data_IF_753324791728
#
_entry.id   IF_753324791728
#
_cell.length_a   1.000
_cell.length_b   1.000
_cell.length_c   1.000
_cell.angle_alpha   90.00
_cell.angle_beta   90.00
_cell.angle_gamma   90.00
#
_symmetry.space_group_name_H-M   'P 1'
#
loop_
_entity.id
_entity.type
_entity.pdbx_description
1 polymer ?
#
# COMPACT_ATOMS: atom_id res chain seq x y z
N UNK A 1 0.27 -9.69 -33.33
CA UNK A 1 -0.35 -10.32 -31.89
C UNK A 1 -0.26 -9.32 -30.28
N UNK A 2 -0.82 -9.18 -30.14
CA UNK A 2 -0.95 -8.47 -28.86
C UNK A 2 -0.35 -9.43 -27.15
N UNK A 3 0.29 -8.56 -26.63
CA UNK A 3 0.65 -9.59 -25.00
C UNK A 3 -0.24 -10.33 -24.64
N UNK A 4 -1.42 -9.81 -24.60
CA UNK A 4 -2.46 -10.40 -24.04
C UNK A 4 -2.47 -11.77 -24.60
N UNK A 5 -2.87 -12.03 -26.03
CA UNK A 5 -2.97 -13.16 -26.67
C UNK A 5 -2.02 -14.34 -26.64
N UNK A 6 -0.49 -13.46 -26.45
CA UNK A 6 0.80 -14.49 -26.45
C UNK A 6 0.41 -15.24 -24.86
N UNK A 7 0.16 -14.75 -23.98
CA UNK A 7 -0.21 -14.73 -22.50
C UNK A 7 -0.96 -16.06 -22.32
N UNK A 8 -1.85 -15.80 -23.03
CA UNK A 8 -3.40 -17.01 -22.75
C UNK A 8 -2.65 -18.02 -23.87
N UNK A 9 -1.96 -17.71 -25.37
CA UNK A 9 -2.33 -19.50 -25.83
C UNK A 9 -0.79 -19.85 -25.94
N UNK A 10 0.46 -19.43 -25.33
CA UNK A 10 1.60 -19.62 -25.00
C UNK A 10 2.02 -20.08 -23.58
N UNK A 11 1.26 -19.50 -22.67
CA UNK A 11 1.60 -19.17 -21.23
C UNK A 11 3.06 -17.90 -21.01
N UNK A 12 3.43 -17.51 -21.93
CA UNK A 12 4.40 -16.87 -22.14
C UNK A 12 3.94 -15.04 -21.73
N UNK A 13 4.27 -14.77 -19.95
CA UNK A 13 3.71 -13.78 -19.50
C UNK A 13 5.55 -12.90 -19.73
N UNK A 14 5.38 -11.69 -20.19
CA UNK A 14 6.54 -11.02 -20.68
C UNK A 14 6.37 -9.78 -19.28
N UNK A 15 6.33 -10.24 -17.97
CA UNK A 15 6.74 -9.58 -17.09
C UNK A 15 5.80 -10.18 -15.84
N UNK A 16 5.94 -9.34 -14.51
CA UNK A 16 5.55 -9.29 -13.81
C UNK A 16 4.23 -8.15 -13.51
N UNK A 17 3.49 -7.91 -12.27
CA UNK A 17 2.89 -6.47 -11.93
C UNK A 17 4.14 -5.55 -11.57
N UNK A 18 4.44 -4.25 -11.88
CA UNK A 18 5.26 -3.50 -10.63
C UNK A 18 4.44 -2.23 -9.52
N UNK A 19 4.90 -2.01 -8.84
CA UNK A 19 4.64 -1.91 -7.68
C UNK A 19 5.62 0.15 -8.08
N UNK A 20 4.22 0.89 -8.82
CA UNK A 20 5.26 1.87 -9.28
C UNK A 20 4.85 2.97 -7.58
N UNK A 21 6.04 3.70 -7.52
CA UNK A 21 6.34 4.66 -6.54
C UNK A 21 7.08 5.97 -7.56
N UNK A 22 6.28 7.37 -7.17
CA UNK A 22 6.96 8.56 -8.09
C UNK A 22 8.05 8.95 -7.45
N UNK A 23 9.14 9.49 -8.54
CA UNK A 23 9.92 10.08 -7.37
C UNK A 23 9.33 11.48 -6.80
N UNK A 24 8.41 12.03 -6.83
CA UNK A 24 8.30 12.76 -6.00
C UNK A 24 7.40 12.22 -4.88
N UNK A 25 6.67 11.45 -4.50
CA UNK A 25 6.43 10.76 -3.60
C UNK A 25 7.78 10.31 -2.43
N UNK A 26 8.73 9.87 -3.22
CA UNK A 26 10.21 9.58 -2.43
C UNK A 26 10.52 10.63 -1.69
N UNK A 27 11.22 11.72 -2.49
CA UNK A 27 11.31 12.83 -1.65
C UNK A 27 10.68 13.88 -1.12
N UNK A 28 8.81 13.24 -1.44
CA UNK A 28 8.42 13.57 -0.57
C UNK A 28 8.65 13.54 1.34
N UNK A 29 8.48 14.91 2.17
CA UNK A 29 8.64 14.72 3.92
C UNK A 29 7.89 13.65 4.45
N UNK A 30 6.91 13.05 3.95
CA UNK A 30 5.90 11.70 4.03
C UNK A 30 6.87 10.87 4.13
N UNK A 31 7.59 10.62 3.02
CA UNK A 31 8.47 9.41 2.91
C UNK A 31 9.64 9.29 3.57
N UNK A 32 10.54 10.48 3.14
CA UNK A 32 11.96 10.95 3.92
C UNK A 32 11.75 10.92 5.51
N UNK A 33 10.33 11.49 6.43
CA UNK A 33 10.40 11.21 7.42
C UNK A 33 10.23 9.66 8.18
N UNK A 34 10.30 8.78 7.23
CA UNK A 34 9.50 7.60 7.72
C UNK A 34 10.60 6.43 8.09
N UNK A 35 10.52 5.93 9.60
CA UNK A 35 11.45 4.64 9.98
C UNK A 35 11.98 3.91 8.59
N UNK A 36 12.80 2.93 8.89
CA UNK A 36 13.10 1.79 7.89
C UNK A 36 12.21 0.65 7.90
N UNK A 37 11.30 0.48 9.39
CA UNK A 37 10.87 -0.37 9.22
C UNK A 37 9.23 -0.05 8.43
N UNK A 38 8.87 1.36 8.59
CA UNK A 38 7.54 1.95 7.66
C UNK A 38 7.89 1.59 6.22
N UNK A 39 9.53 2.00 5.88
CA UNK A 39 9.53 1.41 4.44
C UNK A 39 9.24 0.21 3.96
N UNK A 40 9.89 -0.90 4.46
CA UNK A 40 10.08 -2.34 4.30
C UNK A 40 8.50 -2.46 4.47
N UNK A 41 7.88 -1.62 5.23
CA UNK A 41 6.29 -2.32 5.19
C UNK A 41 5.43 -1.83 3.71
N UNK A 42 6.03 -0.47 3.73
CA UNK A 42 5.43 0.33 2.25
C UNK A 42 5.52 -1.10 1.04
N UNK A 43 6.79 -1.24 0.81
CA UNK A 43 7.05 -1.86 -0.36
C UNK A 43 6.82 -3.81 -0.09
N UNK A 44 6.18 -4.30 1.30
CA UNK A 44 6.02 -5.52 1.60
C UNK A 44 4.40 -5.19 1.40
N UNK A 45 4.07 -4.37 1.53
CA UNK A 45 2.43 -3.78 0.89
C UNK A 45 2.49 -4.30 -0.46
N UNK A 46 3.65 -2.97 -0.77
CA UNK A 46 3.49 -3.18 -2.91
C UNK A 46 3.72 -4.37 -3.56
N UNK A 47 3.92 -5.51 -2.46
CA UNK A 47 4.24 -6.56 -3.38
C UNK A 47 2.93 -7.33 -3.51
N UNK A 48 2.04 -7.00 -2.78
CA UNK A 48 0.57 -7.67 -2.76
C UNK A 48 0.12 -6.65 -4.08
N UNK A 49 0.70 -5.65 -4.74
CA UNK A 49 -0.10 -5.15 -5.58
C UNK A 49 -0.18 -6.13 -7.28
N UNK A 50 -1.11 -6.01 -7.52
CA UNK A 50 -1.12 -6.84 -9.41
C UNK A 50 -1.43 -6.00 -10.41
N UNK A 51 -1.68 -4.55 -9.95
CA UNK A 51 -1.76 -3.48 -11.14
C UNK A 51 -3.29 -2.93 -10.76
N UNK A 52 -4.18 -3.61 -10.42
CA UNK A 52 -6.04 -3.71 -9.87
C UNK A 52 -6.00 -4.04 -9.01
N UNK A 53 -5.59 -3.70 -7.78
CA UNK A 53 -5.75 -3.78 -6.23
C UNK A 53 -5.65 -3.24 -5.24
N UNK A 54 -5.30 -2.21 -6.03
CA UNK A 54 -5.03 -0.53 -4.85
C UNK A 54 -6.23 -0.78 -3.99
N UNK A 55 -5.92 -0.97 -2.29
CA UNK A 55 -6.72 -0.79 -1.56
C UNK A 55 -7.63 -2.21 -1.57
N UNK A 56 -6.93 -3.27 -1.58
CA UNK A 56 -6.63 -4.68 -1.15
C UNK A 56 -5.60 -5.50 -0.48
N UNK A 57 -4.56 -4.40 0.11
CA UNK A 57 -3.54 -4.39 0.70
C UNK A 57 -3.56 -4.80 2.46
N UNK A 58 -2.87 -5.49 2.60
CA UNK A 58 -3.76 -6.53 4.49
C UNK A 58 -2.08 -6.38 4.33
N UNK A 59 -2.15 -5.87 6.05
CA UNK A 59 -0.75 -5.78 6.73
C UNK A 59 -1.14 -6.97 8.05
N UNK A 60 -2.05 -7.92 8.23
CA UNK A 60 -2.16 -8.74 8.58
C UNK A 60 -0.99 -9.86 9.06
N UNK A 61 -0.71 -10.42 10.12
CA UNK A 61 0.00 -10.88 10.89
C UNK A 61 0.30 -11.95 10.34
N UNK A 62 -0.34 -13.07 9.91
CA UNK A 62 -0.41 -13.93 8.90
C UNK A 62 0.27 -13.87 7.58
N UNK A 63 -0.07 -13.14 7.24
CA UNK A 63 0.69 -12.69 5.87
C UNK A 63 2.10 -12.18 6.14
N UNK A 64 2.22 -11.03 6.78
CA UNK A 64 3.31 -10.33 7.30
C UNK A 64 4.90 -11.44 7.75
N UNK A 65 4.03 -12.51 8.95
CA UNK A 65 4.92 -13.27 9.31
C UNK A 65 6.08 -13.91 7.93
N UNK A 66 5.18 -14.43 6.53
CA UNK A 66 5.53 -14.99 5.80
C UNK A 66 6.29 -14.01 4.60
N UNK A 67 6.38 -12.61 4.94
CA UNK A 67 7.34 -11.87 4.54
C UNK A 67 8.41 -11.87 5.46
N UNK A 68 8.78 -12.54 6.94
CA UNK A 68 9.74 -12.19 7.29
C UNK A 68 9.43 -11.11 8.44
N UNK A 69 8.30 -10.82 9.02
CA UNK A 69 8.17 -9.63 10.77
C UNK A 69 8.12 -11.31 11.09
N UNK A 70 9.12 -10.23 12.08
CA UNK A 70 8.95 -11.36 13.75
C UNK A 70 8.36 -10.69 14.96
N UNK A 71 7.95 -9.33 14.75
CA UNK A 71 7.51 -8.95 16.04
C UNK A 71 6.39 -8.00 15.31
N UNK A 72 4.92 -8.37 16.13
CA UNK A 72 3.62 -7.96 16.02
C UNK A 72 3.62 -6.20 16.25
N UNK A 73 4.08 -6.31 17.44
CA UNK A 73 4.28 -4.76 18.02
C UNK A 73 5.17 -3.80 16.73
N UNK A 74 6.24 -3.82 16.71
CA UNK A 74 6.92 -3.30 15.26
C UNK A 74 6.42 -3.34 14.02
N UNK A 75 5.52 -4.51 13.72
CA UNK A 75 4.55 -4.25 12.52
C UNK A 75 3.47 -3.07 12.44
N UNK A 76 2.64 -3.20 13.82
CA UNK A 76 1.80 -2.41 14.18
C UNK A 76 2.44 -1.14 14.38
N UNK A 77 3.55 -0.78 14.37
CA UNK A 77 3.57 0.54 14.95
C UNK A 77 4.83 1.04 13.38
N UNK A 78 4.81 0.39 12.26
CA UNK A 78 4.98 0.95 11.17
C UNK A 78 3.97 0.89 10.41
N UNK A 79 3.03 0.29 10.83
CA UNK A 79 1.61 0.67 10.21
C UNK A 79 1.12 1.93 10.82
N UNK A 80 1.16 2.02 12.00
CA UNK A 80 0.67 3.39 12.53
C UNK A 80 1.19 4.21 11.47
N UNK A 81 2.81 4.32 11.66
CA UNK A 81 3.38 5.33 11.19
C UNK A 81 3.26 6.05 9.65
N UNK A 82 2.88 5.16 8.84
CA UNK A 82 2.48 4.87 7.52
C UNK A 82 0.89 5.48 7.16
N UNK A 83 0.00 5.32 8.27
CA UNK A 83 -0.93 6.32 8.15
C UNK A 83 -0.78 7.40 8.80
N UNK A 84 0.06 7.72 9.54
CA UNK A 84 -0.05 9.31 10.16
C UNK A 84 1.03 10.20 8.80
N UNK A 85 1.80 9.43 8.52
CA UNK A 85 2.39 9.87 7.51
C UNK A 85 1.46 9.89 5.98
N UNK A 86 0.45 9.68 5.83
CA UNK A 86 -0.36 9.39 4.82
C UNK A 86 -0.46 8.87 3.53
N UNK A 87 0.53 8.09 3.34
CA UNK A 87 1.23 7.37 2.66
C UNK A 87 0.46 5.92 2.32
N UNK A 88 -0.22 5.60 2.72
CA UNK A 88 -1.52 4.62 2.84
C UNK A 88 -2.61 5.01 3.89
N UNK A 89 -3.91 4.90 3.23
CA UNK A 89 -4.73 4.64 3.89
C UNK A 89 -6.18 3.45 4.02
N UNK A 90 -6.74 3.52 4.86
CA UNK A 90 -7.55 2.22 5.21
C UNK A 90 -8.97 2.10 4.54
N UNK A 91 -8.91 1.00 3.76
CA UNK A 91 -10.05 1.02 3.19
C UNK A 91 -11.03 -0.24 3.46
N UNK A 92 -10.41 -0.84 4.40
CA UNK A 92 -11.38 -1.53 5.23
C UNK A 92 -11.35 -1.83 6.73
N UNK A 93 -12.29 -1.56 7.60
CA UNK A 93 -12.09 -1.22 8.95
C UNK A 93 -12.01 -3.26 9.16
N UNK A 94 -11.16 -3.73 10.00
CA UNK A 94 -10.60 -4.96 10.32
C UNK A 94 -11.69 -5.10 11.58
N UNK A 95 -11.94 -6.17 11.82
CA UNK A 95 -12.67 -6.90 12.56
C UNK A 95 -12.19 -8.32 13.18
N UNK A 96 -12.99 -8.77 14.31
CA UNK A 96 -13.15 -10.81 14.38
C UNK A 96 -13.09 -11.32 13.42
N UNK A 97 -12.25 -12.13 12.94
CA UNK A 97 -12.05 -12.90 12.00
C UNK A 97 -11.88 -12.17 10.66
N UNK A 98 -12.14 -10.59 10.30
CA UNK A 98 -11.32 -9.98 8.73
C UNK A 98 -10.39 -9.18 9.33
N UNK A 99 -9.65 -9.05 8.24
CA UNK A 99 -8.56 -8.25 8.30
C UNK A 99 -8.39 -6.52 8.01
N UNK A 100 -7.67 -5.60 8.59
CA UNK A 100 -8.13 -3.95 7.67
C UNK A 100 -7.11 -4.35 6.32
N UNK A 101 -7.58 -3.62 5.59
CA UNK A 101 -7.41 -3.22 4.29
C UNK A 101 -6.95 -1.77 4.01
N UNK A 102 -5.64 -1.70 2.87
CA UNK A 102 -5.37 -0.31 3.04
C UNK A 102 -4.84 -0.20 1.20
N UNK A 103 -4.79 1.28 0.70
CA UNK A 103 -4.61 1.86 -0.21
C UNK A 103 -3.64 2.82 -0.20
N UNK A 104 -2.67 2.76 -1.32
CA UNK A 104 -1.60 3.92 -1.07
C UNK A 104 -2.49 4.64 -1.96
N UNK A 105 -2.06 6.17 -1.05
CA UNK A 105 -2.46 7.40 -1.42
C UNK A 105 -2.47 8.08 -2.37
N UNK A 106 -1.23 7.52 -3.40
CA UNK A 106 -0.75 8.29 -4.69
C UNK A 106 -1.58 7.84 -5.88
N UNK A 107 -2.16 6.39 -5.73
CA UNK A 107 -2.60 6.00 -6.22
C UNK A 107 -4.27 5.90 -6.21
N UNK A 108 -5.26 5.82 -7.16
CA UNK A 108 -6.42 5.49 -7.21
C UNK A 108 -7.22 4.63 -6.63
N UNK A 109 -8.24 4.53 -5.37
CA UNK A 109 -8.77 3.39 -5.43
C UNK A 109 -9.34 2.07 -6.48
N UNK A 110 -9.05 0.93 -5.98
CA UNK A 110 -9.94 -0.31 -6.98
C UNK A 110 -11.16 -0.62 -6.47
N UNK A 111 -11.80 -1.38 -7.18
CA UNK A 111 -12.83 -2.00 -6.96
C UNK A 111 -12.64 -3.06 -5.92
N UNK A 112 -12.13 -3.96 -6.21
CA UNK A 112 -11.48 -4.73 -5.47
C UNK A 112 -12.84 -5.64 -4.84
N UNK A 113 -13.54 -5.91 -6.00
CA UNK A 113 -14.55 -6.93 -5.54
C UNK A 113 -15.86 -6.96 -4.39
N UNK A 114 -16.19 -5.62 -4.68
CA UNK A 114 -17.06 -4.59 -3.01
C UNK A 114 -16.51 -5.09 -1.88
N UNK A 115 -15.07 -5.82 -1.67
CA UNK A 115 -14.42 -5.74 -0.30
C UNK A 115 -13.95 -4.72 0.77
N UNK A 116 -14.37 -3.81 0.18
CA UNK A 116 -14.09 -2.20 0.42
C UNK A 116 -15.06 -1.69 1.35
N UNK A 117 -14.97 -0.97 2.37
CA UNK A 117 -16.08 0.03 2.81
C UNK A 117 -15.70 1.40 1.99
N UNK A 118 -15.14 1.79 1.63
CA UNK A 118 -14.74 3.05 0.59
C UNK A 118 -15.37 2.70 -1.14
N UNK A 119 -15.81 3.66 -1.25
CA UNK A 119 -16.51 3.53 -3.10
C UNK A 119 -15.04 3.79 -3.88
N UNK A 120 -14.71 2.79 -4.78
CA UNK A 120 -13.67 2.91 -5.69
C UNK A 120 -13.72 4.37 -6.26
N UNK A 121 -12.11 5.05 -6.32
CA UNK A 121 -11.74 5.93 -6.93
C UNK A 121 -11.08 6.58 -7.64
N UNK A 122 -10.71 6.79 -8.97
CA UNK A 122 -9.76 7.22 -9.68
C UNK A 122 -8.76 8.09 -9.42
N UNK A 123 -8.92 9.02 -8.61
CA UNK A 123 -8.56 9.81 -8.40
C UNK A 123 -7.96 9.92 -6.81
N UNK A 124 -6.45 9.95 -6.80
CA UNK A 124 -5.49 9.76 -5.84
C UNK A 124 -5.67 10.67 -4.75
N UNK A 125 -6.37 9.91 -3.31
CA UNK A 125 -6.26 10.88 -1.98
C UNK A 125 -5.41 12.21 -1.82
N UNK A 126 -4.20 11.76 -2.10
CA UNK A 126 -2.59 12.56 -2.38
C UNK A 126 -2.50 12.94 -0.57
N UNK A 127 -2.48 12.03 0.65
CA UNK A 127 -2.81 12.37 1.64
C UNK A 127 -1.39 13.00 2.50
N UNK A 128 -0.24 12.11 1.43
CA UNK A 128 1.28 12.32 2.01
C UNK A 128 1.48 13.65 1.64
N UNK A 129 0.70 14.32 0.87
CA UNK A 129 1.29 15.75 0.58
C UNK A 129 0.57 16.83 1.87
N UNK A 130 -0.17 16.30 3.09
CA UNK A 130 -0.65 17.24 3.76
C UNK A 130 0.04 16.72 4.95
N UNK A 131 0.89 16.05 5.00
CA UNK A 131 1.24 15.90 6.40
C UNK A 131 2.21 16.13 6.82
N UNK A 132 3.11 16.79 5.83
CA UNK A 132 4.29 17.81 6.25
C UNK A 132 4.18 19.09 7.24
N UNK A 133 3.10 19.73 7.72
CA UNK A 133 2.83 20.20 8.51
C UNK A 133 2.98 19.66 9.92
N UNK A 134 3.27 18.54 10.50
CA UNK A 134 3.00 18.09 11.55
C UNK A 134 4.96 17.46 12.19
N UNK A 135 5.25 17.52 10.97
CA UNK A 135 6.83 17.29 11.86
C UNK A 135 7.64 18.54 11.89
N UNK A 136 7.29 20.18 11.50
CA UNK A 136 7.99 21.07 12.19
C UNK A 136 8.16 21.87 12.92
N UNK A 137 6.52 20.93 13.74
CA UNK A 137 6.70 21.31 15.69
C UNK A 137 7.26 20.90 17.01
N UNK A 138 8.82 20.03 15.95
CA UNK A 138 9.43 19.25 17.04
C UNK A 138 11.01 19.72 17.03
N UNK A 139 11.50 20.85 16.56
CA UNK A 139 12.68 21.27 16.54
C UNK A 139 13.23 22.33 17.63
#
# INVERSE_FOLDING_TARGET
>A
MSARKRERFKGRKSGGAFFRVSVEVLESPAFCGLSMKARALLLDLGAQFNGYNNGDQSAAWSVMHKRGWKSKDTLRKALLELLAAGLIEQTRQGGLHWCSLFAFTWMGIEECGGKLDVKPNVVPSNMWRKCVRLLRVVA
#
